data_IF_700853032924
#
_entry.id   IF_700853032924
#
_cell.length_a   1.000
_cell.length_b   1.000
_cell.length_c   1.000
_cell.angle_alpha   90.00
_cell.angle_beta   90.00
_cell.angle_gamma   90.00
#
_symmetry.space_group_name_H-M   'P 1'
#
loop_
_entity.id
_entity.type
_entity.pdbx_description
1 polymer ?
#
# COMPACT_ATOMS: atom_id res chain seq x y z
N UNK A 1 -17.44 7.62 6.87
CA UNK A 1 -16.16 8.18 7.27
C UNK A 1 -15.38 7.76 6.34
N UNK A 2 -13.89 8.83 5.29
CA UNK A 2 -13.48 7.97 4.37
C UNK A 2 -12.70 6.71 4.73
N UNK A 3 -12.27 6.04 6.03
CA UNK A 3 -11.85 5.00 6.29
C UNK A 3 -12.98 3.61 5.57
N UNK A 4 -14.13 4.05 5.50
CA UNK A 4 -15.20 3.15 5.02
C UNK A 4 -15.19 2.90 3.39
N UNK A 5 -14.10 3.34 2.98
CA UNK A 5 -14.06 3.49 1.76
C UNK A 5 -12.66 2.72 1.56
N UNK A 6 -11.84 2.38 2.49
CA UNK A 6 -10.51 1.47 2.36
C UNK A 6 -10.86 -0.14 2.89
N UNK A 7 -10.07 -0.26 2.42
CA UNK A 7 -10.11 -2.05 2.59
C UNK A 7 -9.48 -2.00 4.24
N UNK A 8 -10.01 -3.39 4.96
CA UNK A 8 -9.59 -3.46 6.29
C UNK A 8 -7.96 -3.77 6.27
N UNK A 9 -7.36 -3.53 6.84
CA UNK A 9 -5.41 -3.35 7.19
C UNK A 9 -4.96 -4.70 6.91
N UNK A 10 -5.81 -5.46 8.15
CA UNK A 10 -5.64 -6.85 8.17
C UNK A 10 -6.07 -7.69 6.45
N UNK A 11 -7.17 -7.48 6.05
CA UNK A 11 -7.28 -8.00 4.90
C UNK A 11 -6.62 -7.49 3.69
N UNK A 12 -6.12 -6.86 3.27
CA UNK A 12 -5.43 -5.72 2.61
C UNK A 12 -4.11 -6.34 2.77
N UNK A 13 -3.05 -6.72 3.80
CA UNK A 13 -2.02 -7.34 4.21
C UNK A 13 -1.98 -8.59 4.31
N UNK A 14 -3.24 -8.96 4.71
CA UNK A 14 -3.17 -10.59 4.16
C UNK A 14 -3.11 -10.72 2.42
N UNK A 15 -4.01 -9.95 1.80
CA UNK A 15 -3.60 -10.15 0.50
C UNK A 15 -2.63 -10.47 -0.09
N UNK A 16 -1.82 -9.24 0.29
CA UNK A 16 -0.22 -8.66 -0.22
C UNK A 16 0.29 -10.08 0.55
N UNK A 17 0.39 -10.54 1.59
CA UNK A 17 1.41 -11.53 1.80
C UNK A 17 1.50 -12.80 0.82
N UNK A 18 -0.04 -12.95 0.56
CA UNK A 18 -0.54 -14.14 -0.35
C UNK A 18 0.15 -14.14 -1.66
N UNK A 19 -0.13 -13.07 -2.70
CA UNK A 19 0.89 -12.47 -3.71
C UNK A 19 2.23 -12.38 -3.11
N UNK A 20 2.80 -12.21 -2.18
CA UNK A 20 4.29 -11.79 -2.27
C UNK A 20 5.12 -13.41 -2.58
N UNK A 21 4.51 -14.81 -2.35
CA UNK A 21 4.62 -16.01 -2.00
C UNK A 21 4.73 -16.39 -3.86
N UNK A 22 3.72 -15.60 -4.52
CA UNK A 22 3.67 -16.60 -5.83
C UNK A 22 4.31 -15.34 -6.64
N UNK A 23 4.54 -14.40 -6.56
CA UNK A 23 5.42 -13.40 -7.38
C UNK A 23 6.97 -13.66 -7.92
N UNK A 24 7.27 -14.68 -8.84
CA UNK A 24 8.80 -15.02 -9.36
C UNK A 24 9.37 -14.05 -8.91
N UNK A 25 10.50 -14.32 -8.72
CA UNK A 25 12.01 -13.21 -8.40
C UNK A 25 12.48 -13.18 -10.33
N UNK A 26 12.06 -14.05 -10.90
CA UNK A 26 13.01 -14.19 -12.09
C UNK A 26 11.37 -14.62 -13.42
N UNK A 27 11.31 -14.15 -14.31
CA UNK A 27 10.48 -14.91 -15.85
C UNK A 27 11.18 -14.49 -16.74
N UNK A 28 12.07 -15.41 -17.46
CA UNK A 28 12.97 -15.67 -18.62
C UNK A 28 13.70 -14.83 -19.01
N UNK A 29 14.55 -14.71 -18.47
CA UNK A 29 15.47 -13.89 -18.34
C UNK A 29 15.40 -12.06 -17.74
N UNK A 30 14.30 -12.18 -17.37
CA UNK A 30 13.85 -10.93 -16.45
C UNK A 30 13.44 -10.70 -14.81
N UNK A 31 14.23 -10.33 -14.27
CA UNK A 31 14.49 -10.11 -12.47
C UNK A 31 13.40 -9.22 -12.27
N UNK A 32 12.60 -9.75 -10.74
CA UNK A 32 11.95 -8.51 -10.33
C UNK A 32 12.87 -7.58 -9.67
N UNK A 33 12.43 -6.66 -10.06
CA UNK A 33 13.00 -5.10 -9.34
C UNK A 33 11.86 -4.89 -8.39
N UNK A 34 10.33 -4.19 -8.50
CA UNK A 34 9.95 -3.63 -7.34
C UNK A 34 8.30 -4.74 -7.38
N UNK A 35 7.52 -4.64 -6.35
CA UNK A 35 6.22 -4.94 -5.80
C UNK A 35 5.59 -4.04 -5.38
N UNK A 36 4.26 -3.45 -5.69
CA UNK A 36 3.84 -2.75 -4.77
C UNK A 36 2.24 -2.99 -4.79
N UNK A 37 1.51 -2.89 -3.76
CA UNK A 37 0.22 -3.43 -3.51
C UNK A 37 -0.65 -2.50 -3.05
N UNK A 38 -1.41 -1.76 -3.70
CA UNK A 38 -2.44 -0.31 -3.44
C UNK A 38 -3.94 -1.15 -4.15
N UNK A 39 -4.87 -0.73 -2.91
CA UNK A 39 -6.22 -1.21 -3.15
C UNK A 39 -7.03 -1.71 -4.39
N UNK A 40 -6.76 -1.26 -5.77
CA UNK A 40 -6.90 -1.43 -6.97
C UNK A 40 -6.03 -3.06 -7.15
N UNK A 41 -5.26 -3.32 -6.74
CA UNK A 41 -4.26 -4.68 -7.40
C UNK A 41 -2.76 -4.67 -7.06
N UNK A 42 -2.25 -5.11 -7.37
CA UNK A 42 -0.74 -5.76 -7.43
C UNK A 42 0.45 -5.45 -8.45
N UNK A 43 0.99 -4.51 -8.59
CA UNK A 43 1.47 -3.99 -9.82
C UNK A 43 3.57 -4.12 -9.25
N UNK A 44 3.38 -5.09 -10.20
CA UNK A 44 4.88 -5.82 -10.35
C UNK A 44 5.82 -5.26 -11.26
N UNK A 45 7.07 -5.08 -11.20
CA UNK A 45 8.12 -4.34 -12.26
C UNK A 45 9.29 -5.28 -12.19
N UNK A 46 9.36 -5.81 -13.29
CA UNK A 46 10.83 -6.29 -13.85
C UNK A 46 11.75 -5.64 -14.89
N UNK A 47 12.80 -6.02 -14.72
CA UNK A 47 13.88 -5.20 -15.02
C UNK A 47 14.46 -6.58 -15.95
N UNK A 48 15.01 -6.45 -17.24
CA UNK A 48 15.26 -7.19 -18.48
C UNK A 48 16.47 -7.63 -18.04
N UNK A 49 17.58 -8.58 -18.35
CA UNK A 49 18.45 -9.58 -18.19
C UNK A 49 19.11 -9.62 -19.43
N UNK A 50 20.49 -9.39 -19.34
CA UNK A 50 21.13 -10.06 -21.07
C UNK A 50 20.30 -11.23 -21.23
N UNK A 51 20.39 -11.44 -22.29
CA UNK A 51 19.70 -12.43 -23.29
C UNK A 51 18.43 -12.73 -23.05
N UNK A 52 17.62 -11.34 -22.13
CA UNK A 52 15.76 -11.64 -22.47
C UNK A 52 15.37 -10.92 -23.72
N UNK A 53 14.35 -11.12 -23.77
CA UNK A 53 13.65 -10.51 -24.96
C UNK A 53 11.98 -9.68 -24.45
N UNK A 54 11.56 -8.77 -24.72
CA UNK A 54 9.86 -8.46 -24.46
C UNK A 54 9.18 -9.02 -25.05
N UNK A 55 9.11 -10.20 -26.10
CA UNK A 55 8.06 -10.92 -26.69
C UNK A 55 8.24 -12.41 -25.67
N UNK A 56 9.70 -12.84 -25.15
CA UNK A 56 9.25 -14.51 -24.02
C UNK A 56 8.86 -13.70 -22.99
N UNK A 57 9.34 -12.44 -22.54
CA UNK A 57 8.12 -12.63 -21.36
C UNK A 57 6.86 -12.00 -21.32
N UNK A 58 6.73 -11.49 -22.52
CA UNK A 58 5.19 -11.37 -22.18
C UNK A 58 4.14 -12.76 -22.72
N UNK A 59 5.15 -13.89 -22.99
CA UNK A 59 4.39 -14.77 -23.38
C UNK A 59 4.44 -15.40 -21.61
N UNK A 60 5.74 -15.48 -21.18
CA UNK A 60 5.68 -16.19 -19.76
C UNK A 60 4.70 -15.21 -19.03
N UNK A 61 4.98 -14.14 -19.04
CA UNK A 61 3.51 -13.13 -17.71
C UNK A 61 2.28 -14.16 -17.95
N UNK A 62 1.73 -14.17 -19.42
CA UNK A 62 0.70 -14.70 -20.04
C UNK A 62 0.87 -15.81 -19.37
N UNK A 63 1.61 -16.89 -19.10
CA UNK A 63 0.86 -18.32 -18.84
C UNK A 63 1.28 -17.92 -17.13
N UNK A 64 1.85 -17.08 -16.40
CA UNK A 64 2.56 -17.28 -14.98
C UNK A 64 1.18 -16.39 -14.77
N UNK A 65 0.66 -15.48 -14.82
CA UNK A 65 -0.09 -14.42 -14.11
C UNK A 65 -1.91 -14.55 -15.13
N UNK A 66 -1.91 -14.72 -16.23
CA UNK A 66 -2.72 -14.62 -17.15
C UNK A 66 -3.23 -13.21 -17.68
N UNK A 67 -2.18 -12.30 -17.35
CA UNK A 67 -1.65 -10.97 -17.73
C UNK A 67 -0.84 -10.29 -18.93
N UNK A 68 -1.17 -9.60 -19.31
CA UNK A 68 0.03 -8.73 -20.53
C UNK A 68 0.80 -7.57 -19.97
N UNK A 69 1.58 -7.43 -20.17
CA UNK A 69 3.28 -6.57 -19.50
C UNK A 69 2.91 -5.46 -20.20
N UNK A 70 2.99 -4.13 -19.43
CA UNK A 70 3.33 -2.98 -20.15
C UNK A 70 4.75 -2.57 -20.54
N UNK A 71 5.11 -2.49 -21.33
CA UNK A 71 6.86 -1.86 -21.54
C UNK A 71 7.22 -0.42 -21.26
N UNK A 72 8.09 -0.40 -21.06
CA UNK A 72 8.39 1.62 -21.44
C UNK A 72 9.34 1.09 -22.26
N UNK A 73 8.73 1.44 -23.48
CA UNK A 73 9.14 1.70 -24.84
C UNK A 73 10.08 2.93 -25.39
N UNK A 74 10.51 3.74 -24.61
CA UNK A 74 11.15 5.15 -24.46
C UNK A 74 12.16 4.75 -23.82
N UNK A 75 12.29 3.77 -22.78
CA UNK A 75 13.59 3.14 -21.93
C UNK A 75 14.20 1.98 -22.83
N UNK A 76 13.90 2.09 -23.91
CA UNK A 76 14.50 0.64 -24.75
C UNK A 76 13.49 -0.54 -24.71
N UNK A 77 12.29 -0.44 -23.74
CA UNK A 77 11.91 -2.11 -23.70
C UNK A 77 12.35 -2.44 -22.33
N UNK A 78 13.05 -1.90 -21.83
CA UNK A 78 13.97 -2.67 -20.42
C UNK A 78 13.54 -3.18 -19.48
N UNK A 79 12.28 -2.21 -18.93
CA UNK A 79 11.19 -2.35 -17.96
C UNK A 79 9.72 -2.60 -18.36
N UNK A 80 9.48 -3.75 -17.73
CA UNK A 80 8.27 -4.54 -18.00
C UNK A 80 6.97 -4.38 -16.86
N UNK A 81 6.31 -4.21 -16.51
CA UNK A 81 5.11 -3.73 -15.44
C UNK A 81 3.78 -4.81 -15.92
N UNK A 82 3.80 -5.47 -14.74
CA UNK A 82 2.39 -6.53 -14.83
C UNK A 82 1.43 -5.92 -13.90
N UNK A 83 0.37 -5.69 -14.10
CA UNK A 83 -0.73 -5.19 -13.33
C UNK A 83 -1.58 -6.26 -12.92
N UNK A 84 -2.08 -6.60 -11.79
CA UNK A 84 -2.68 -8.04 -11.50
C UNK A 84 -4.04 -7.10 -10.67
N UNK A 85 -5.46 -6.92 -10.98
CA UNK A 85 -6.00 -6.56 -10.42
C UNK A 85 -6.82 -7.08 -9.31
N UNK A 86 -7.02 -6.73 -7.86
CA UNK A 86 -8.24 -7.60 -6.95
C UNK A 86 -9.33 -7.78 -7.47
N UNK A 87 -9.73 -8.47 -6.44
CA UNK A 87 -11.57 -8.54 -6.58
C UNK A 87 -11.81 -7.42 -5.26
N UNK A 88 -12.73 -7.06 -5.29
CA UNK A 88 -13.21 -5.92 -4.50
C UNK A 88 -13.07 -6.52 -2.60
N UNK A 89 -12.56 -5.44 -2.12
CA UNK A 89 -12.47 -6.09 -0.90
C UNK A 89 -13.67 -5.29 -0.07
N UNK A 90 -14.57 -6.58 0.84
CA UNK A 90 -15.02 -5.90 2.19
C UNK A 90 -14.47 -4.94 2.73
N UNK A 91 -15.60 -4.00 2.84
CA UNK A 91 -15.21 -2.88 3.52
C UNK A 91 -15.80 -2.49 4.86
N UNK A 92 -15.35 -1.82 5.65
CA UNK A 92 -15.68 -1.46 7.23
C UNK A 92 -15.84 -0.27 7.68
N UNK A 93 -17.50 0.42 7.87
CA UNK A 93 -16.85 1.39 9.13
C UNK A 93 -16.96 1.37 10.22
N UNK A 94 -15.62 1.19 10.99
CA UNK A 94 -15.73 0.66 12.44
C UNK A 94 -15.79 1.90 12.90
N UNK A 95 -15.86 2.41 14.13
CA UNK A 95 -15.72 3.04 14.94
C UNK A 95 -14.45 3.66 15.43
N UNK A 96 -13.60 4.73 15.03
CA UNK A 96 -12.11 4.87 15.05
C UNK A 96 -11.82 5.15 16.75
N UNK A 97 -10.29 4.67 17.25
CA UNK A 97 -10.55 5.26 18.65
C UNK A 97 -10.43 6.28 18.90
N UNK A 98 -10.22 7.24 20.41
CA UNK A 98 -9.84 8.37 20.22
C UNK A 98 -8.45 8.52 20.33
N UNK A 99 -7.69 9.84 19.86
CA UNK A 99 -6.62 10.30 18.99
C UNK A 99 -5.59 9.91 20.23
N UNK A 100 -5.76 10.17 21.34
CA UNK A 100 -4.62 10.23 22.60
C UNK A 100 -4.23 8.56 22.11
N UNK A 101 -5.20 7.47 22.24
CA UNK A 101 -5.19 6.39 22.20
C UNK A 101 -4.44 5.74 21.40
N UNK A 102 -4.93 5.93 20.15
CA UNK A 102 -4.26 5.79 18.79
C UNK A 102 -3.16 5.95 18.37
N UNK A 103 -2.64 7.71 18.76
CA UNK A 103 -1.45 7.51 18.65
C UNK A 103 -0.31 7.06 19.35
N UNK A 104 -0.56 6.32 20.71
CA UNK A 104 0.50 6.12 21.78
C UNK A 104 0.31 5.07 21.21
N UNK A 105 -0.58 3.85 20.80
CA UNK A 105 -0.42 2.62 20.82
C UNK A 105 -0.07 2.16 19.57
N UNK A 106 -0.10 3.30 18.51
CA UNK A 106 0.79 2.96 17.25
C UNK A 106 2.08 3.50 17.24
N UNK A 107 2.53 4.43 18.01
CA UNK A 107 3.86 4.81 18.53
C UNK A 107 4.48 3.89 19.43
N UNK A 108 4.22 3.88 20.57
CA UNK A 108 4.80 2.45 21.27
C UNK A 108 4.90 1.59 20.67
N UNK A 109 4.30 1.01 19.52
CA UNK A 109 4.20 -0.11 19.00
C UNK A 109 5.66 -0.29 18.05
N UNK A 110 5.71 0.67 17.02
CA UNK A 110 6.29 0.91 16.26
C UNK A 110 8.00 0.63 16.45
N UNK A 111 7.75 1.83 17.92
CA UNK A 111 9.33 1.72 19.13
C UNK A 111 9.70 0.51 19.22
N UNK A 112 8.54 -0.40 19.81
CA UNK A 112 9.01 -2.02 20.39
C UNK A 112 9.42 -2.91 19.17
N UNK A 113 8.99 -2.46 17.91
CA UNK A 113 9.57 -3.07 16.65
C UNK A 113 11.08 -3.04 16.35
N UNK A 114 11.62 -1.46 17.27
CA UNK A 114 12.70 -1.01 16.67
C UNK A 114 12.59 -0.77 15.11
N UNK A 115 11.94 -0.14 14.53
CA UNK A 115 11.41 0.39 12.87
C UNK A 115 10.96 2.16 13.16
N UNK A 116 12.19 2.50 12.35
CA UNK A 116 12.30 4.01 11.87
C UNK A 116 10.82 4.27 11.17
N UNK A 117 10.00 5.16 11.73
CA UNK A 117 8.81 5.99 10.96
C UNK A 117 8.65 6.91 10.68
N UNK A 118 7.72 7.64 9.44
CA UNK A 118 7.26 8.60 9.88
C UNK A 118 5.82 8.86 10.34
N UNK A 119 5.00 9.95 10.63
CA UNK A 119 3.78 10.12 11.48
C UNK A 119 3.41 12.18 10.97
N UNK A 120 2.24 11.91 10.29
CA UNK A 120 1.80 13.68 9.50
C UNK A 120 0.34 13.49 9.99
N UNK A 121 -0.16 14.59 10.70
CA UNK A 121 -1.25 14.98 10.77
C UNK A 121 -1.90 15.00 9.35
N UNK A 122 -2.80 14.67 8.69
CA UNK A 122 -3.39 15.52 7.75
C UNK A 122 -4.28 16.85 7.96
N UNK A 123 -3.76 17.90 7.96
CA UNK A 123 -4.76 18.97 8.09
C UNK A 123 -5.89 19.22 7.14
N UNK A 124 -7.16 18.88 7.30
CA UNK A 124 -8.20 18.92 6.94
C UNK A 124 -8.29 20.91 6.30
N UNK A 125 -8.46 21.20 4.90
CA UNK A 125 -8.31 22.47 4.94
C UNK A 125 -9.60 23.06 5.80
N UNK A 126 -9.32 24.81 5.97
CA UNK A 126 -10.61 25.24 6.72
C UNK A 126 -11.75 25.69 5.52
N UNK A 127 -12.82 24.69 5.74
CA UNK A 127 -14.10 25.70 4.28
C UNK A 127 -14.16 26.79 4.55
N UNK A 128 -13.42 27.30 3.19
CA UNK A 128 -13.72 29.13 3.52
C UNK A 128 -15.20 29.61 3.44
N UNK A 129 -16.07 30.06 4.48
CA UNK A 129 -17.35 30.83 3.66
C UNK A 129 -17.41 31.73 3.11
N UNK A 130 -18.39 30.98 2.45
CA UNK A 130 -18.80 31.91 0.84
C UNK A 130 -19.15 31.17 -0.10
N UNK A 131 -19.08 29.91 -0.41
CA UNK A 131 -19.66 29.06 -1.62
C UNK A 131 -21.05 28.11 -1.22
N UNK A 132 -21.42 28.62 -0.11
CA UNK A 132 -23.01 28.19 0.06
C UNK A 132 -24.20 29.23 -0.16
N UNK A 133 -24.41 30.14 -1.24
CA UNK A 133 -25.34 30.74 -1.74
C UNK A 133 -26.55 29.84 -1.82
N UNK A 134 -26.99 29.38 -0.69
CA UNK A 134 -28.68 28.37 -0.42
C UNK A 134 -28.30 26.98 0.17
N UNK A 135 -27.99 26.47 0.80
CA UNK A 135 -28.26 25.45 2.00
C UNK A 135 -28.20 25.96 3.47
N UNK A 136 -29.28 26.42 3.98
CA UNK A 136 -28.81 25.91 5.52
C UNK A 136 -28.83 24.69 6.46
N UNK A 137 -27.93 24.14 5.66
CA UNK A 137 -27.34 22.43 6.16
C UNK A 137 -26.56 23.00 7.46
N UNK A 138 -26.30 22.59 8.29
CA UNK A 138 -25.32 22.89 9.64
C UNK A 138 -24.01 21.77 8.98
N UNK A 139 -23.49 22.02 8.53
CA UNK A 139 -21.96 21.40 7.89
C UNK A 139 -21.46 20.58 9.35
N UNK A 140 -21.76 18.89 8.55
CA UNK A 140 -21.27 17.69 9.48
C UNK A 140 -19.03 18.31 10.61
N UNK A 141 -19.61 18.97 11.52
CA UNK A 141 -18.23 18.57 12.34
C UNK A 141 -17.21 17.36 12.20
N UNK A 142 -16.44 17.62 11.57
CA UNK A 142 -15.72 16.67 11.66
C UNK A 142 -14.88 16.89 13.26
N UNK A 143 -15.73 15.17 13.53
CA UNK A 143 -15.51 14.86 14.56
C UNK A 143 -14.04 13.24 14.82
N UNK A 144 -13.19 13.53 13.89
CA UNK A 144 -12.39 12.64 13.64
C UNK A 144 -10.65 13.31 12.97
N UNK A 145 -9.66 12.95 13.55
CA UNK A 145 -8.72 13.24 12.54
C UNK A 145 -7.82 11.89 12.12
N UNK A 146 -6.75 12.13 10.99
CA UNK A 146 -6.18 11.01 10.46
C UNK A 146 -5.11 11.77 10.22
N UNK A 147 -3.87 10.81 10.40
CA UNK A 147 -2.28 10.82 10.37
C UNK A 147 -2.13 10.02 9.22
N UNK A 148 -0.95 10.52 8.42
CA UNK A 148 -0.40 9.39 7.62
C UNK A 148 0.92 8.92 8.19
N UNK A 149 1.06 7.77 7.99
CA UNK A 149 2.54 6.47 8.54
C UNK A 149 3.28 6.19 7.34
N UNK A 150 4.19 6.37 7.47
CA UNK A 150 5.51 6.21 6.74
C UNK A 150 6.52 4.86 7.43
N UNK A 151 6.78 3.13 6.68
CA UNK A 151 8.01 2.92 7.30
C UNK A 151 8.51 2.22 5.86
N UNK A 152 10.07 2.46 6.50
CA UNK A 152 10.72 1.56 5.62
C UNK A 152 11.90 0.50 6.13
N UNK A 153 11.98 -0.66 6.07
CA UNK A 153 12.73 -1.61 6.38
C UNK A 153 13.07 -2.56 5.66
N UNK A 154 14.24 -3.70 6.26
CA UNK A 154 14.19 -4.98 5.71
C UNK A 154 13.28 -6.44 6.52
N UNK A 155 12.59 -6.08 7.79
CA UNK A 155 11.94 -7.16 8.31
C UNK A 155 10.42 -6.70 7.48
N UNK A 156 9.72 -8.18 7.67
CA UNK A 156 8.87 -8.02 6.60
C UNK A 156 7.49 -7.66 7.13
N UNK A 157 6.59 -6.65 5.99
CA UNK A 157 5.34 -6.00 6.61
C UNK A 157 4.16 -6.69 8.02
N UNK A 158 4.30 -8.18 7.30
CA UNK A 158 3.55 -8.61 8.17
C UNK A 158 4.32 -9.23 9.69
N UNK A 159 5.35 -9.19 9.63
CA UNK A 159 6.03 -9.31 11.20
C UNK A 159 6.45 -7.64 12.05
N UNK A 160 6.06 -6.50 11.00
CA UNK A 160 6.57 -4.84 11.83
C UNK A 160 4.96 -4.71 12.72
N UNK A 161 3.60 -5.35 11.58
CA UNK A 161 2.38 -4.95 12.24
C UNK A 161 1.91 -6.57 12.93
N UNK A 162 2.36 -7.16 13.29
CA UNK A 162 1.87 -8.03 13.65
C UNK A 162 1.61 -7.82 15.26
N UNK A 163 0.29 -7.67 15.62
CA UNK A 163 -0.04 -7.52 17.06
C UNK A 163 -0.54 -5.87 17.05
N UNK A 164 -0.07 -4.83 16.33
CA UNK A 164 -0.67 -3.41 16.44
C UNK A 164 -2.26 -3.66 16.61
N UNK A 165 -3.02 -2.81 17.27
CA UNK A 165 -3.89 -2.66 17.15
C UNK A 165 -4.84 -1.94 15.65
N UNK A 166 -5.35 -2.99 14.70
CA UNK A 166 -5.60 -2.72 13.94
C UNK A 166 -7.14 -1.14 13.34
N UNK A 167 -7.66 -1.51 14.64
CA UNK A 167 -9.08 -0.53 14.69
C UNK A 167 -8.71 0.58 13.84
N UNK A 168 -9.11 1.74 13.03
CA UNK A 168 -9.25 2.89 12.74
C UNK A 168 -7.61 2.87 11.58
N UNK A 169 -6.88 2.03 11.40
CA UNK A 169 -5.67 1.62 10.94
C UNK A 169 -6.37 0.95 9.09
N UNK A 170 -5.56 1.78 8.10
CA UNK A 170 -5.98 1.61 6.76
C UNK A 170 -4.73 1.52 6.11
N UNK A 171 -4.40 0.61 5.55
CA UNK A 171 -2.97 0.51 4.38
C UNK A 171 -3.08 1.26 3.10
N UNK A 172 -2.50 2.38 2.56
CA UNK A 172 -2.94 2.53 1.52
C UNK A 172 -1.30 1.68 0.18
N UNK A 173 -0.41 1.42 0.60
CA UNK A 173 0.19 0.74 -0.12
C UNK A 173 1.17 -0.40 0.95
N UNK A 174 1.53 -1.30 0.14
CA UNK A 174 2.27 -2.29 0.85
C UNK A 174 3.24 -2.71 -0.25
N UNK A 175 4.57 -2.29 -0.43
CA UNK A 175 5.59 -2.56 -1.52
C UNK A 175 6.72 -3.36 -0.79
N UNK A 176 7.89 -3.67 -2.16
CA UNK A 176 8.96 -4.51 -1.69
C UNK A 176 10.12 -4.47 -2.96
N UNK A 177 10.91 -3.87 -2.59
CA UNK A 177 12.37 -3.83 -3.49
C UNK A 177 13.52 -4.88 -3.87
N UNK A 178 13.36 -5.71 -4.64
CA UNK A 178 14.56 -6.72 -4.46
C UNK A 178 15.63 -6.05 -5.02
N UNK A 179 17.10 -5.63 -4.74
CA UNK A 179 18.24 -5.43 -4.69
C UNK A 179 19.02 -6.80 -5.49
N UNK A 180 20.23 -6.17 -6.52
CA UNK A 180 20.61 -6.71 -7.52
C UNK A 180 21.26 -8.17 -6.70
N UNK A 181 21.64 -7.48 -5.40
CA UNK A 181 22.18 -8.76 -4.49
C UNK A 181 21.29 -9.51 -3.93
N UNK A 182 20.32 -9.70 -3.97
CA UNK A 182 18.49 -10.56 -3.64
C UNK A 182 18.24 -10.14 -2.62
N UNK A 183 18.13 -8.36 -1.82
CA UNK A 183 17.94 -8.14 -0.44
C UNK A 183 16.90 -7.66 -0.68
N UNK A 184 15.74 -7.59 0.25
CA UNK A 184 14.58 -7.10 0.30
C UNK A 184 14.58 -6.25 1.05
N UNK A 185 13.51 -4.61 0.45
CA UNK A 185 13.04 -3.95 1.21
C UNK A 185 12.33 -3.46 1.18
N UNK A 186 11.51 -3.22 2.70
CA UNK A 186 9.93 -3.39 2.38
C UNK A 186 9.58 -1.63 2.39
N UNK A 187 8.73 -1.07 1.67
CA UNK A 187 8.10 0.28 2.20
C UNK A 187 6.22 0.04 2.71
N UNK A 188 5.66 0.48 3.70
CA UNK A 188 4.57 0.37 4.26
C UNK A 188 3.86 1.57 4.55
N UNK A 189 3.09 2.41 3.68
CA UNK A 189 2.42 3.43 4.20
C UNK A 189 0.61 2.72 4.16
N UNK A 190 0.26 4.48 4.99
CA UNK A 190 -0.89 3.53 5.90
C UNK A 190 -1.56 5.40 6.23
N UNK A 191 -2.51 4.65 7.06
CA UNK A 191 -3.38 5.88 7.62
C UNK A 191 -3.86 5.60 9.04
N UNK A 192 -3.77 6.82 10.60
CA UNK A 192 -4.38 6.21 11.15
C UNK A 192 -5.94 7.44 11.51
N UNK A 193 -6.90 6.94 11.55
CA UNK A 193 -7.74 7.27 11.82
C UNK A 193 -8.42 7.63 13.53
N UNK A 194 -8.86 8.60 13.76
CA UNK A 194 -8.84 8.50 15.68
C UNK A 194 -10.24 9.79 15.62
N UNK A 195 -10.88 9.50 16.58
CA UNK A 195 -12.06 10.25 17.47
C UNK A 195 -11.19 11.87 17.73
N UNK A 196 -11.99 12.59 17.89
CA UNK A 196 -11.75 13.78 18.78
C UNK A 196 -12.29 13.18 20.23
#
# INVERSE_FOLDING_TARGET
HPWAEMPVATDFLNRCQRWRFRVPVSLDRWRLERVRCSAEGLETMYQRQPGGTASRFAERVKQVFNRTPVFNLVSGGNEGVVFIPWAKFTLQDEAAPDAGTQLMQAVSWFQSRQVSFSLSEVKTPPVMPGNDAGTDGVQPIQDWHEYTFSITDKHMPEWILQGLAMQGVRLSSVAYTLSPQGQFTYQIEGHLYAKE
#
